data_IF_956453889769
#
_entry.id   IF_956453889769
#
_cell.length_a   1.000
_cell.length_b   1.000
_cell.length_c   1.000
_cell.angle_alpha   90.00
_cell.angle_beta   90.00
_cell.angle_gamma   90.00
#
_symmetry.space_group_name_H-M   'P 1'
#
loop_
_entity.id
_entity.type
_entity.pdbx_description
1 polymer ?
#
# COMPACT_ATOMS: atom_id res chain seq x y z
N UNK A 1 -21.26 -39.71 -34.15
CA UNK A 1 -22.29 -38.68 -33.39
C UNK A 1 -21.18 -38.40 -32.20
N UNK A 2 -20.28 -37.73 -32.32
CA UNK A 2 -19.28 -36.95 -30.98
C UNK A 2 -20.15 -35.83 -30.79
N UNK A 3 -20.32 -35.35 -29.27
CA UNK A 3 -19.35 -34.65 -28.73
C UNK A 3 -19.09 -34.72 -27.29
N UNK A 4 -17.89 -34.73 -26.84
CA UNK A 4 -17.54 -34.68 -25.59
C UNK A 4 -17.01 -33.32 -24.73
N UNK A 5 -17.45 -33.13 -23.70
CA UNK A 5 -17.01 -31.71 -22.99
C UNK A 5 -16.95 -32.84 -21.58
N UNK A 6 -15.56 -33.23 -21.50
CA UNK A 6 -14.46 -32.16 -20.71
C UNK A 6 -14.23 -31.17 -20.20
N UNK A 7 -15.01 -31.77 -19.07
CA UNK A 7 -14.90 -30.76 -17.97
C UNK A 7 -13.42 -30.51 -17.82
N UNK A 8 -12.90 -29.49 -18.55
CA UNK A 8 -11.57 -29.50 -18.05
C UNK A 8 -11.57 -28.58 -16.69
N UNK A 9 -10.46 -29.35 -15.37
CA UNK A 9 -9.90 -28.90 -14.45
C UNK A 9 -9.81 -27.33 -14.75
N UNK A 10 -10.67 -26.32 -13.90
CA UNK A 10 -9.92 -25.37 -13.84
C UNK A 10 -8.37 -25.23 -12.99
N UNK A 11 -6.92 -25.27 -12.80
CA UNK A 11 -5.88 -25.00 -12.21
C UNK A 11 -5.56 -23.92 -11.12
N UNK A 12 -6.37 -23.46 -11.16
CA UNK A 12 -6.71 -22.02 -10.30
C UNK A 12 -7.13 -21.59 -8.74
N UNK A 13 -7.24 -23.24 -7.97
CA UNK A 13 -7.49 -22.46 -6.58
C UNK A 13 -6.60 -22.19 -5.89
N UNK A 14 -5.97 -21.05 -6.24
CA UNK A 14 -5.03 -21.14 -5.18
C UNK A 14 -5.53 -19.39 -5.41
N UNK A 15 -4.98 -18.79 -3.29
CA UNK A 15 -5.22 -17.01 -3.62
C UNK A 15 -3.98 -16.32 -4.48
N UNK A 16 -4.88 -15.71 -5.38
CA UNK A 16 -4.24 -14.92 -5.96
C UNK A 16 -2.88 -13.93 -5.68
N UNK A 17 -3.07 -13.70 -3.95
CA UNK A 17 -1.91 -12.91 -3.60
C UNK A 17 -0.47 -13.66 -3.29
N UNK A 18 -1.25 -15.18 -3.10
CA UNK A 18 0.46 -16.43 -3.27
C UNK A 18 0.56 -16.38 -4.40
N UNK A 19 0.41 -16.42 -5.37
CA UNK A 19 0.86 -16.04 -6.75
C UNK A 19 1.28 -14.99 -6.82
N UNK A 20 0.90 -14.10 -6.90
CA UNK A 20 1.97 -12.85 -6.61
C UNK A 20 2.90 -12.58 -5.95
N UNK A 21 2.92 -12.76 -4.79
CA UNK A 21 4.30 -13.56 -4.02
C UNK A 21 5.32 -14.13 -4.47
N UNK A 22 4.76 -15.18 -4.81
CA UNK A 22 5.43 -15.84 -5.46
C UNK A 22 6.11 -15.49 -6.76
N UNK A 23 5.78 -14.46 -7.67
CA UNK A 23 6.20 -14.55 -9.14
C UNK A 23 6.82 -13.05 -7.79
N UNK A 24 7.12 -12.25 -7.19
CA UNK A 24 7.83 -11.03 -6.41
C UNK A 24 9.31 -11.95 -6.39
N UNK A 25 9.30 -13.25 -5.85
CA UNK A 25 10.27 -13.99 -5.06
C UNK A 25 10.95 -14.37 -6.33
N UNK A 26 10.49 -15.01 -6.57
CA UNK A 26 10.95 -15.62 -7.72
C UNK A 26 11.85 -14.94 -9.22
N UNK A 27 11.19 -13.59 -8.71
CA UNK A 27 12.33 -12.78 -9.97
C UNK A 27 13.19 -11.57 -9.04
N UNK A 28 13.15 -11.61 -7.81
CA UNK A 28 13.64 -11.13 -6.83
C UNK A 28 13.31 -9.67 -7.24
N UNK A 29 11.97 -9.00 -7.30
CA UNK A 29 11.86 -7.91 -7.50
C UNK A 29 11.67 -7.37 -6.13
N UNK A 30 12.33 -6.18 -6.17
CA UNK A 30 13.16 -4.84 -5.29
C UNK A 30 12.29 -3.37 -5.34
N UNK A 31 11.07 -3.27 -6.62
CA UNK A 31 9.93 -2.55 -6.63
C UNK A 31 8.86 -2.56 -6.95
N UNK A 32 8.16 -2.44 -6.28
CA UNK A 32 6.50 -2.77 -6.76
C UNK A 32 5.45 -1.54 -6.45
N UNK A 33 4.94 -1.75 -7.76
CA UNK A 33 4.26 -0.84 -7.48
C UNK A 33 2.38 -1.19 -7.65
N UNK A 34 1.67 -1.37 -6.96
CA UNK A 34 0.27 -1.77 -6.98
C UNK A 34 -0.64 -0.57 -7.27
N UNK A 35 -1.44 -1.05 -7.96
CA UNK A 35 -2.83 -0.01 -7.98
C UNK A 35 -3.85 -0.72 -8.47
N UNK A 36 -4.95 -0.30 -6.98
CA UNK A 36 -5.63 -1.25 -6.35
C UNK A 36 -7.20 -0.01 -6.29
N UNK A 37 -8.45 -0.43 -6.43
CA UNK A 37 -9.76 -0.33 -6.22
C UNK A 37 -10.18 -0.90 -5.38
N UNK A 38 -10.92 -2.12 -5.52
CA UNK A 38 -11.42 -3.10 -4.52
C UNK A 38 -10.73 -4.21 -4.07
N UNK A 39 -9.93 -3.95 -3.09
CA UNK A 39 -9.48 -5.36 -2.32
C UNK A 39 -10.33 -6.53 -1.62
N UNK A 40 -10.30 -7.38 -2.39
CA UNK A 40 -11.49 -8.55 -1.74
C UNK A 40 -10.69 -9.67 -1.49
N UNK A 41 -9.16 -9.46 -1.05
CA UNK A 41 -8.29 -10.63 -0.50
C UNK A 41 -9.06 -10.72 1.32
N UNK A 42 -9.19 -11.89 1.36
CA UNK A 42 -9.56 -12.82 2.80
C UNK A 42 -9.03 -11.95 4.03
N UNK A 43 -7.70 -11.65 3.63
CA UNK A 43 -7.07 -10.18 5.17
C UNK A 43 -6.10 -9.61 3.94
N UNK A 44 -6.71 -8.49 3.61
CA UNK A 44 -6.19 -7.42 2.74
C UNK A 44 -4.57 -6.96 4.17
N UNK A 45 -4.95 -6.90 4.99
CA UNK A 45 -4.16 -6.46 6.10
C UNK A 45 -2.62 -7.35 6.01
N UNK A 46 -2.69 -8.57 5.95
CA UNK A 46 -1.86 -9.61 5.97
C UNK A 46 -1.16 -9.37 4.43
N UNK A 47 -1.61 -9.06 3.17
CA UNK A 47 -0.92 -9.22 2.03
C UNK A 47 -0.39 -7.99 1.51
N UNK A 48 -0.54 -6.84 2.71
CA UNK A 48 0.35 -5.80 2.38
C UNK A 48 1.82 -5.91 3.16
N UNK A 49 1.58 -6.78 4.42
CA UNK A 49 2.65 -7.35 5.35
C UNK A 49 3.94 -8.04 4.41
N UNK A 50 2.70 -9.05 3.68
CA UNK A 50 3.80 -10.01 2.94
C UNK A 50 4.22 -9.76 1.86
N UNK A 51 3.79 -8.39 0.95
CA UNK A 51 4.41 -7.60 -0.17
C UNK A 51 5.74 -6.88 0.30
N UNK A 52 5.78 -6.15 2.39
CA UNK A 52 6.42 -5.67 2.52
C UNK A 52 7.89 -6.22 3.02
N UNK A 53 7.33 -7.68 3.31
CA UNK A 53 8.48 -8.49 3.79
C UNK A 53 9.19 -9.03 2.29
N UNK A 54 8.50 -9.27 1.35
CA UNK A 54 9.44 -9.28 -0.21
C UNK A 54 10.04 -8.28 -0.76
N UNK A 55 9.76 -7.02 -0.75
CA UNK A 55 10.10 -5.71 -1.91
C UNK A 55 11.04 -4.91 -1.18
N UNK A 56 11.78 -3.88 -1.62
CA UNK A 56 12.61 -2.73 -1.12
C UNK A 56 11.86 -1.97 -0.95
N UNK A 57 11.03 -1.58 -2.06
CA UNK A 57 9.99 -0.45 -2.52
C UNK A 57 8.66 -0.95 -2.87
N UNK A 58 7.45 -0.19 -2.08
CA UNK A 58 6.36 -0.66 -2.48
C UNK A 58 5.22 1.34 -2.26
N UNK A 59 4.73 0.63 -3.94
CA UNK A 59 3.71 1.99 -4.13
C UNK A 59 2.82 1.47 -4.06
N UNK A 60 1.74 2.13 -3.48
CA UNK A 60 0.20 1.58 -3.51
C UNK A 60 -0.38 3.24 -3.46
N UNK A 61 -0.94 2.24 -5.08
CA UNK A 61 -2.00 3.86 -5.62
C UNK A 61 -3.36 2.96 -5.52
N UNK A 62 -4.33 3.76 -4.52
CA UNK A 62 -5.55 3.44 -4.09
C UNK A 62 -6.41 4.47 -5.23
N UNK A 63 -7.10 3.96 -6.25
CA UNK A 63 -8.34 4.63 -6.65
C UNK A 63 -9.34 4.76 -6.45
N UNK A 64 -10.17 5.64 -6.78
CA UNK A 64 -11.58 5.96 -6.08
C UNK A 64 -12.45 4.83 -6.41
N UNK A 65 -12.84 3.97 -5.29
CA UNK A 65 -14.19 3.49 -5.53
C UNK A 65 -15.40 3.54 -5.67
N UNK A 66 -16.25 3.77 -6.47
CA UNK A 66 -17.47 3.95 -7.07
C UNK A 66 -18.79 3.97 -5.83
N UNK A 67 -19.53 5.22 -5.43
CA UNK A 67 -19.98 5.02 -4.15
C UNK A 67 -19.33 5.34 -2.82
N UNK A 68 -17.97 5.50 -2.76
CA UNK A 68 -17.63 5.80 -1.65
C UNK A 68 -17.45 7.56 -1.44
N UNK A 69 -17.68 8.10 -0.32
CA UNK A 69 -18.12 9.48 0.30
C UNK A 69 -16.49 9.64 0.22
N UNK A 70 -16.08 10.99 -0.24
CA UNK A 70 -14.52 12.02 -0.14
C UNK A 70 -14.16 12.16 1.52
N UNK A 71 -12.85 11.87 2.07
CA UNK A 71 -12.84 11.63 3.04
C UNK A 71 -13.36 10.81 4.03
N UNK A 72 -13.78 9.51 3.73
CA UNK A 72 -13.65 8.23 4.51
C UNK A 72 -12.34 7.51 4.97
N UNK A 73 -12.47 7.19 6.30
CA UNK A 73 -11.42 6.55 6.25
C UNK A 73 -11.14 5.38 5.82
N UNK A 74 -11.40 5.26 4.43
CA UNK A 74 -10.88 3.99 3.80
C UNK A 74 -9.45 3.79 3.10
N UNK A 75 -8.90 2.31 2.96
CA UNK A 75 -7.66 2.44 2.58
C UNK A 75 -7.70 0.84 2.38
N UNK A 76 -7.14 -0.12 1.07
CA UNK A 76 -7.09 -1.20 0.68
C UNK A 76 -8.19 -2.27 1.06
N UNK A 77 -9.15 -2.17 0.88
CA UNK A 77 -10.86 -2.89 1.10
C UNK A 77 -11.07 -2.60 2.71
N UNK A 78 -10.41 -1.63 3.51
CA UNK A 78 -10.77 -1.33 4.77
C UNK A 78 -11.42 -0.12 5.84
N UNK A 79 -12.59 0.01 6.05
CA UNK A 79 -12.78 1.02 6.71
C UNK A 79 -12.57 1.63 8.16
N UNK A 80 -12.09 2.63 8.26
CA UNK A 80 -11.89 2.83 9.99
C UNK A 80 -11.26 2.29 10.86
N UNK A 81 -9.71 1.82 10.07
CA UNK A 81 -8.87 0.49 10.34
C UNK A 81 -7.86 1.76 10.71
N UNK A 82 -6.96 1.32 12.15
CA UNK A 82 -5.87 1.83 12.38
C UNK A 82 -4.59 1.24 11.66
N UNK A 83 -4.46 2.23 10.38
CA UNK A 83 -3.08 2.09 9.69
C UNK A 83 -1.67 2.36 10.53
N UNK A 84 -1.87 2.94 11.75
CA UNK A 84 -0.37 3.14 12.38
C UNK A 84 0.68 1.79 12.46
N UNK A 85 -0.13 0.73 13.00
CA UNK A 85 0.65 -0.58 13.33
C UNK A 85 0.91 -1.16 12.22
N UNK A 86 0.07 -1.00 11.61
CA UNK A 86 0.42 -2.25 10.35
C UNK A 86 1.78 -1.59 9.56
N UNK A 87 1.52 -0.09 9.41
CA UNK A 87 2.70 0.39 8.46
C UNK A 87 3.78 0.46 9.11
N UNK A 88 3.78 0.27 10.47
CA UNK A 88 5.27 -0.15 11.51
C UNK A 88 6.03 -1.16 10.99
N UNK A 89 4.79 -2.24 11.19
CA UNK A 89 5.14 -3.66 10.63
C UNK A 89 5.48 -3.79 9.22
N UNK A 90 4.64 -3.04 8.31
CA UNK A 90 6.10 -2.91 7.24
C UNK A 90 7.03 -2.54 6.70
N UNK A 91 7.18 -1.47 7.35
CA UNK A 91 8.72 -0.92 7.38
C UNK A 91 9.41 -1.53 8.05
N UNK A 92 9.10 -2.02 9.33
CA UNK A 92 10.17 -2.98 10.15
C UNK A 92 10.97 -4.15 10.04
N UNK A 93 9.75 -4.18 8.77
CA UNK A 93 10.25 -5.93 7.42
C UNK A 93 11.54 -5.69 6.98
N UNK A 94 11.65 -5.85 5.61
CA UNK A 94 12.60 -5.75 4.15
C UNK A 94 12.52 -4.30 3.57
N UNK A 95 11.01 -3.66 3.79
CA UNK A 95 10.59 -2.64 3.14
C UNK A 95 11.26 -0.82 3.42
N UNK A 96 12.05 -0.95 2.51
CA UNK A 96 13.34 0.50 2.93
C UNK A 96 12.50 1.76 2.32
N UNK A 97 10.86 1.67 1.49
CA UNK A 97 10.40 3.06 0.80
C UNK A 97 8.98 2.45 0.55
N UNK A 98 8.15 3.44 1.46
CA UNK A 98 6.66 3.07 1.17
C UNK A 98 6.27 4.55 0.76
N UNK A 99 5.41 4.28 -0.26
CA UNK A 99 4.54 5.61 -1.25
C UNK A 99 3.05 4.86 -0.81
N UNK A 100 2.04 5.89 -0.30
CA UNK A 100 0.72 5.69 -0.64
C UNK A 100 0.14 6.69 -1.14
N UNK A 101 -0.70 6.53 -2.57
CA UNK A 101 -1.13 7.46 -2.78
C UNK A 101 -2.85 7.09 -2.75
N UNK A 102 -3.15 7.81 -1.63
CA UNK A 102 -4.91 7.80 -1.49
C UNK A 102 -5.59 8.48 -1.58
N UNK A 103 -5.65 9.18 -2.95
CA UNK A 103 -6.77 10.36 -3.65
C UNK A 103 -7.70 10.66 -3.11
N UNK A 104 -9.40 9.92 -2.65
CA UNK A 104 -10.31 10.19 -2.10
C UNK A 104 -10.94 10.15 -0.58
N UNK A 105 -9.62 8.94 -0.04
CA UNK A 105 -9.93 9.23 1.20
C UNK A 105 -8.53 9.55 2.48
N UNK A 106 -8.41 10.81 2.07
CA UNK A 106 -6.81 11.80 2.57
C UNK A 106 -6.89 11.13 4.70
N UNK A 107 -8.00 11.05 4.82
CA UNK A 107 -7.95 10.82 6.45
C UNK A 107 -8.11 9.41 6.68
N UNK A 108 -7.51 8.18 5.89
CA UNK A 108 -7.36 6.95 6.36
C UNK A 108 -6.27 6.53 7.70
N UNK A 109 -5.16 7.46 7.60
CA UNK A 109 -4.64 7.71 8.94
C UNK A 109 -4.96 8.75 9.23
N UNK A 110 -5.98 8.78 10.65
CA UNK A 110 -6.27 10.20 11.56
C UNK A 110 -4.99 10.68 11.85
N UNK A 111 -5.18 12.61 12.34
CA UNK A 111 -3.91 13.26 12.53
C UNK A 111 -3.03 12.72 13.62
N UNK A 112 -3.91 12.24 14.62
CA UNK A 112 -2.84 11.32 15.67
C UNK A 112 -2.08 10.60 15.73
N UNK A 113 -2.66 9.82 14.79
CA UNK A 113 -2.03 8.21 14.26
C UNK A 113 -0.67 8.93 13.72
N UNK A 114 -1.28 9.37 12.42
CA UNK A 114 -0.17 10.51 11.56
C UNK A 114 1.07 10.97 12.36
N UNK A 115 1.00 11.41 13.60
CA UNK A 115 1.83 12.20 14.33
C UNK A 115 2.80 11.17 15.46
N UNK A 116 1.50 10.14 15.64
CA UNK A 116 2.17 8.60 16.48
C UNK A 116 3.52 8.17 15.93
N UNK A 117 3.03 8.18 14.36
CA UNK A 117 3.54 7.64 12.97
C UNK A 117 5.15 7.80 12.87
N UNK A 118 4.67 9.61 13.11
CA UNK A 118 5.71 10.51 12.80
C UNK A 118 7.13 10.00 13.86
N UNK A 119 6.52 10.23 14.83
CA UNK A 119 7.47 10.13 16.28
C UNK A 119 8.18 8.75 16.47
N UNK A 120 7.44 7.79 15.92
CA UNK A 120 7.88 5.92 16.26
C UNK A 120 9.27 6.22 15.23
N UNK A 121 8.63 6.53 14.03
CA UNK A 121 9.88 5.93 12.59
C UNK A 121 11.06 7.15 12.76
N UNK A 122 11.14 8.01 13.79
CA UNK A 122 11.78 9.31 14.04
C UNK A 122 13.32 8.21 14.53
N UNK A 123 12.27 7.37 15.67
CA UNK A 123 13.05 6.59 16.72
C UNK A 123 13.85 5.39 16.19
N UNK A 124 13.49 4.90 14.81
CA UNK A 124 13.91 3.84 14.49
C UNK A 124 15.74 3.98 14.05
N UNK A 125 16.00 2.80 13.91
CA UNK A 125 17.46 2.87 13.57
C UNK A 125 18.06 2.82 12.08
N UNK A 126 16.56 1.93 11.29
CA UNK A 126 16.47 2.00 9.97
C UNK A 126 16.28 3.12 9.08
N UNK A 127 17.29 3.43 7.64
CA UNK A 127 16.78 4.45 7.27
C UNK A 127 15.61 4.38 6.32
N UNK A 128 14.41 4.95 6.77
CA UNK A 128 12.86 4.66 6.11
C UNK A 128 12.78 5.85 5.28
N UNK A 129 12.19 6.10 3.86
CA UNK A 129 11.00 6.88 3.41
C UNK A 129 9.84 6.08 3.46
N UNK A 130 9.24 7.21 3.84
CA UNK A 130 7.67 6.93 3.97
C UNK A 130 6.82 8.39 3.46
N UNK A 131 5.86 8.56 2.78
CA UNK A 131 5.21 9.06 2.21
C UNK A 131 3.99 8.92 1.80
N UNK A 132 2.86 9.82 2.23
CA UNK A 132 1.61 9.89 2.06
C UNK A 132 0.82 10.73 0.73
N UNK A 133 0.67 10.94 -0.03
CA UNK A 133 -0.16 11.98 -1.14
C UNK A 133 -1.64 11.47 -1.19
N UNK A 134 -2.27 12.86 -1.07
CA UNK A 134 -3.73 12.77 -1.61
C UNK A 134 -4.08 13.87 -2.82
N UNK A 135 -3.91 13.22 -4.25
CA UNK A 135 -4.38 14.11 -5.23
C UNK A 135 -5.73 14.17 -5.48
N UNK A 136 -6.58 15.54 -4.73
CA UNK A 136 -7.87 15.53 -4.70
C UNK A 136 -7.40 16.27 -6.39
N UNK A 137 -8.73 15.75 -7.23
CA UNK A 137 -8.49 16.58 -8.57
C UNK A 137 -9.83 17.30 -8.72
N UNK A 138 -10.54 17.48 -7.62
CA UNK A 138 -11.49 18.91 -7.29
C UNK A 138 -10.89 19.61 -6.51
N UNK A 139 -10.46 21.01 -7.64
CA UNK A 139 -10.43 22.18 -7.00
C UNK A 139 -8.90 22.48 -6.07
N UNK A 140 -8.10 22.83 -7.03
CA UNK A 140 -6.52 23.61 -6.16
C UNK A 140 -5.90 23.64 -4.71
N UNK A 141 -6.71 22.23 -4.08
CA UNK A 141 -6.00 22.64 -2.74
C UNK A 141 -5.32 20.42 -2.74
N UNK A 142 -4.43 20.77 -2.79
CA UNK A 142 -3.53 19.30 -2.26
C UNK A 142 -3.24 19.53 -0.70
N UNK A 143 -3.89 18.73 -0.22
CA UNK A 143 -4.06 18.51 1.23
C UNK A 143 -3.79 17.44 1.77
N UNK A 144 -2.92 17.15 2.46
CA UNK A 144 -1.88 16.16 3.34
C UNK A 144 -1.00 15.77 2.55
N UNK A 145 -0.06 16.07 2.53
CA UNK A 145 1.32 15.40 1.88
C UNK A 145 2.35 15.10 3.56
N UNK A 146 1.77 13.97 4.33
CA UNK A 146 3.04 13.60 5.35
C UNK A 146 4.48 12.89 4.49
N UNK A 147 5.42 13.36 4.71
CA UNK A 147 6.45 13.29 4.21
C UNK A 147 7.24 13.15 5.61
N UNK A 148 7.74 11.71 5.47
CA UNK A 148 8.90 11.27 6.34
C UNK A 148 10.15 10.86 5.64
N UNK A 149 11.29 11.82 5.38
CA UNK A 149 12.01 11.24 5.19
C UNK A 149 13.03 11.43 5.96
N UNK A 150 13.96 10.46 6.40
CA UNK A 150 15.46 10.38 7.31
C UNK A 150 16.09 11.64 6.87
N UNK A 151 16.86 12.35 8.01
CA UNK A 151 17.34 13.67 7.50
C UNK A 151 18.40 13.70 7.02
N UNK A 152 19.39 12.17 7.06
CA UNK A 152 20.31 12.01 5.88
C UNK A 152 20.09 12.35 4.28
N UNK A 153 18.99 12.53 3.77
CA UNK A 153 18.34 12.36 2.83
C UNK A 153 18.24 13.91 2.22
N UNK A 154 18.92 15.16 1.84
CA UNK A 154 18.07 16.04 2.13
C UNK A 154 17.88 16.58 0.40
N UNK A 155 17.88 15.54 -0.38
CA UNK A 155 17.94 15.84 -1.90
C UNK A 155 17.21 15.05 -2.92
N UNK A 156 16.70 14.12 -2.71
CA UNK A 156 15.55 12.95 -3.16
C UNK A 156 14.10 14.13 -3.79
N UNK A 157 14.33 15.08 -4.45
CA UNK A 157 12.89 15.20 -5.34
C UNK A 157 12.32 13.88 -5.67
N UNK A 158 11.18 13.84 -4.79
CA UNK A 158 10.10 12.63 -5.10
C UNK A 158 10.54 11.69 -6.04
N UNK A 159 11.07 10.64 -5.60
CA UNK A 159 11.99 9.48 -6.33
C UNK A 159 11.16 8.46 -7.23
N UNK A 160 9.69 9.01 -6.98
CA UNK A 160 8.23 8.19 -7.89
C UNK A 160 8.22 9.56 -9.54
N UNK A 161 9.20 10.31 -9.21
CA UNK A 161 8.69 11.44 -10.59
C UNK A 161 9.55 11.17 -11.70
#
# INVERSE_FOLDING_TARGET
NGNGQNGKRTPFAGDSSERLLAIIDNHQVQDLMITVEAVAAADPVQVLIDLSAVVRTLHVLQRQLPGLAIGSRFFFGMYDFDWEDTILDMLASKLDKLFIENSCSPDFIGINSAQSLRTRLMQGSKEIWFGVDCIIRHKNRRKAIIRICHPSRKDESSPFL
#
